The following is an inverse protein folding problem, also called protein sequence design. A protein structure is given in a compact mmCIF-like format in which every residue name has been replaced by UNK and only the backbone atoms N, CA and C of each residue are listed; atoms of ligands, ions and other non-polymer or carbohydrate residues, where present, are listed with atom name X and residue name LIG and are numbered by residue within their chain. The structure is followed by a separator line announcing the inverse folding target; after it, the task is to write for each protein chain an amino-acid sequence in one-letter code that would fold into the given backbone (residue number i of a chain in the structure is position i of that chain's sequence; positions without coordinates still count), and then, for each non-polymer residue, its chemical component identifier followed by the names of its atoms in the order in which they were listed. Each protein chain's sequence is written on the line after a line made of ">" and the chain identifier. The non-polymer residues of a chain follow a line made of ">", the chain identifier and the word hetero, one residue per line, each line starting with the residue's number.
data_IF_070134766369
#
_entry.id   IF_070134766369
#
_cell.length_a   1.000
_cell.length_b   1.000
_cell.length_c   1.000
_cell.angle_alpha   90.00
_cell.angle_beta   90.00
_cell.angle_gamma   90.00
#
_symmetry.space_group_name_H-M   'P 1'
#
loop_
_entity.id
_entity.type
_entity.pdbx_description
1 polymer ?
#
# COMPACT_ATOMS: atom_id res chain seq x y z
N UNK A 1 8.31 -26.70 11.95
CA UNK A 1 8.23 -25.63 11.03
C UNK A 1 7.64 -26.16 9.51
N UNK A 2 6.60 -25.66 9.29
CA UNK A 2 5.41 -26.16 7.98
C UNK A 2 6.65 -26.32 6.62
N UNK A 3 6.81 -27.18 5.75
CA UNK A 3 7.79 -27.08 4.63
C UNK A 3 6.41 -26.16 3.40
N UNK A 4 4.98 -25.65 3.76
CA UNK A 4 4.80 -24.83 3.23
C UNK A 4 5.23 -23.19 3.02
N UNK A 5 5.07 -22.26 1.75
CA UNK A 5 5.51 -20.77 2.03
C UNK A 5 4.53 -20.29 2.73
N UNK A 6 5.30 -19.33 3.90
CA UNK A 6 4.92 -18.43 4.41
C UNK A 6 3.37 -17.20 3.90
N UNK A 7 3.68 -17.25 2.85
CA UNK A 7 3.10 -16.23 1.79
C UNK A 7 4.15 -16.38 0.72
N UNK A 8 3.10 -15.32 0.29
CA UNK A 8 3.02 -14.91 -1.62
C UNK A 8 3.52 -13.42 -1.84
N UNK A 9 4.78 -13.01 -2.45
CA UNK A 9 4.87 -11.84 -3.12
C UNK A 9 4.42 -11.59 -4.25
N UNK A 10 3.59 -10.41 -4.26
CA UNK A 10 3.25 -10.28 -5.64
C UNK A 10 3.50 -8.76 -6.32
N UNK A 11 3.82 -8.35 -7.01
CA UNK A 11 4.03 -7.27 -7.68
C UNK A 11 2.63 -6.26 -7.90
N UNK A 12 2.26 -5.07 -7.25
CA UNK A 12 1.28 -4.58 -6.92
C UNK A 12 0.61 -4.05 -8.60
N UNK A 13 1.58 -4.05 -8.89
CA UNK A 13 0.84 -3.62 -10.89
C UNK A 13 0.36 -4.82 -11.31
N UNK A 14 0.94 -6.12 -11.38
CA UNK A 14 0.12 -7.48 -11.63
C UNK A 14 -0.87 -7.67 -10.79
N UNK A 15 -1.03 -7.70 -9.86
CA UNK A 15 -1.94 -7.42 -8.62
C UNK A 15 -3.35 -6.46 -9.02
N UNK A 16 -2.72 -5.28 -9.68
CA UNK A 16 -4.07 -4.26 -10.03
C UNK A 16 -4.64 -4.86 -11.74
N UNK A 17 -3.71 -5.17 -12.29
CA UNK A 17 -3.63 -5.46 -14.02
C UNK A 17 -5.06 -6.70 -14.09
N UNK A 18 -4.74 -7.75 -13.36
CA UNK A 18 -5.70 -8.90 -13.23
C UNK A 18 -6.64 -8.88 -12.12
N UNK A 19 -6.67 -7.83 -11.33
CA UNK A 19 -8.35 -7.38 -10.79
C UNK A 19 -8.92 -6.42 -11.64
N UNK A 20 -8.50 -5.53 -12.35
CA UNK A 20 -9.20 -5.00 -13.61
C UNK A 20 -9.60 -6.06 -13.94
N UNK A 21 -8.46 -6.47 -14.81
CA UNK A 21 -9.24 -7.80 -16.13
C UNK A 21 -10.38 -8.37 -15.55
N UNK A 22 -10.56 -8.99 -13.73
CA UNK A 22 -11.92 -10.14 -13.56
C UNK A 22 -12.79 -9.06 -13.71
N UNK A 23 -12.61 -7.68 -13.03
CA UNK A 23 -13.73 -6.57 -12.77
C UNK A 23 -14.87 -6.68 -14.35
N UNK A 24 -13.69 -6.26 -15.84
CA UNK A 24 -14.89 -6.00 -16.74
C UNK A 24 -15.20 -7.72 -17.58
N UNK A 25 -15.10 -9.01 -16.81
CA UNK A 25 -15.96 -10.23 -17.06
C UNK A 25 -16.96 -9.98 -16.27
N UNK A 26 -17.47 -8.91 -15.24
CA UNK A 26 -18.41 -9.59 -14.41
C UNK A 26 -19.61 -8.34 -14.64
N UNK A 27 -21.03 -8.95 -14.95
CA UNK A 27 -21.84 -7.99 -15.84
C UNK A 27 -22.79 -7.04 -14.81
N UNK A 28 -21.99 -7.52 -13.52
CA UNK A 28 -23.06 -6.66 -12.63
C UNK A 28 -22.06 -5.61 -12.12
N UNK A 29 -21.18 -5.34 -12.60
CA UNK A 29 -19.98 -4.39 -12.26
C UNK A 29 -19.69 -3.19 -13.14
N UNK A 30 -20.29 -1.91 -12.78
CA UNK A 30 -20.19 -0.84 -13.55
C UNK A 30 -18.71 -0.15 -13.28
N UNK A 31 -17.50 -0.42 -13.54
CA UNK A 31 -16.20 -0.07 -13.37
C UNK A 31 -15.65 1.43 -14.52
N UNK A 32 -15.90 2.80 -13.94
CA UNK A 32 -15.98 3.83 -14.51
C UNK A 32 -14.39 4.57 -13.85
N UNK A 33 -13.31 3.57 -14.84
CA UNK A 33 -11.99 4.78 -14.79
C UNK A 33 -11.79 6.15 -15.11
N UNK A 34 -11.07 6.69 -14.04
CA UNK A 34 -10.62 8.04 -13.91
C UNK A 34 -12.38 9.37 -14.01
N UNK A 35 -13.21 8.32 -13.10
CA UNK A 35 -14.34 9.10 -12.12
C UNK A 35 -14.14 9.41 -10.74
N UNK A 36 -14.35 10.71 -9.98
CA UNK A 36 -13.70 10.12 -8.83
C UNK A 36 -15.68 10.52 -8.02
N UNK A 37 -15.35 10.17 -6.68
CA UNK A 37 -16.16 10.85 -5.49
C UNK A 37 -16.23 12.28 -5.31
N UNK A 38 -17.48 12.70 -5.68
CA UNK A 38 -17.08 14.25 -5.04
C UNK A 38 -17.72 15.00 -3.93
N UNK A 39 -19.20 14.10 -3.87
CA UNK A 39 -20.28 13.95 -2.29
C UNK A 39 -21.31 13.45 -2.35
N UNK A 40 -21.84 13.05 -0.69
CA UNK A 40 -22.99 12.42 -0.98
C UNK A 40 -24.28 12.87 -0.12
N UNK A 41 -25.14 12.70 -0.29
CA UNK A 41 -26.47 13.06 0.57
C UNK A 41 -26.89 12.08 0.90
N UNK A 42 -26.61 11.26 2.34
CA UNK A 42 -27.69 10.43 2.82
C UNK A 42 -29.13 10.47 3.79
N UNK A 43 -29.70 9.33 3.20
CA UNK A 43 -31.31 9.57 3.31
C UNK A 43 -31.80 7.99 4.25
N UNK A 44 -32.48 8.18 4.39
CA UNK A 44 -33.03 6.74 5.55
C UNK A 44 -33.06 5.82 4.31
N UNK A 45 -33.45 6.21 3.35
CA UNK A 45 -32.97 4.77 2.02
C UNK A 45 -32.32 4.61 1.17
N UNK A 46 -31.74 5.85 1.16
CA UNK A 46 -30.56 5.67 0.07
C UNK A 46 -29.59 6.37 0.40
N UNK A 47 -28.54 6.82 -0.54
CA UNK A 47 -27.51 7.75 -0.76
C UNK A 47 -27.47 8.50 -2.36
N UNK A 48 -27.56 9.49 -2.03
CA UNK A 48 -27.31 10.22 -3.17
C UNK A 48 -25.70 10.91 -3.48
N UNK A 49 -24.81 9.91 -4.46
CA UNK A 49 -23.69 10.31 -4.90
C UNK A 49 -23.55 11.11 -5.78
N UNK A 50 -22.79 12.29 -6.04
CA UNK A 50 -22.28 13.36 -6.98
C UNK A 50 -20.93 12.74 -7.56
N UNK A 51 -20.82 12.32 -8.71
CA UNK A 51 -19.36 12.21 -9.34
C UNK A 51 -18.81 13.06 -10.01
N UNK A 52 -17.74 13.30 -9.60
CA UNK A 52 -16.76 14.37 -10.45
C UNK A 52 -17.21 15.08 -11.91
N UNK A 53 -17.35 13.93 -12.25
CA UNK A 53 -18.15 14.56 -13.85
C UNK A 53 -19.86 15.45 -14.12
N UNK A 54 -20.56 15.41 -12.33
CA UNK A 54 -21.57 16.06 -12.09
C UNK A 54 -22.55 14.88 -12.15
N UNK A 55 -22.62 14.14 -12.77
CA UNK A 55 -23.71 12.90 -12.33
C UNK A 55 -23.73 12.42 -11.25
N UNK A 56 -25.57 11.97 -11.03
CA UNK A 56 -25.75 12.09 -9.88
C UNK A 56 -26.31 10.45 -10.15
N UNK A 57 -25.73 9.59 -9.01
CA UNK A 57 -26.37 8.02 -8.18
C UNK A 57 -27.32 8.04 -7.30
N UNK A 58 -28.43 7.34 -7.21
CA UNK A 58 -29.37 7.00 -6.14
C UNK A 58 -28.39 4.87 -5.78
N UNK A 59 -27.92 5.23 -4.82
CA UNK A 59 -27.40 3.73 -4.12
C UNK A 59 -28.10 3.74 -2.78
N UNK A 60 -27.82 2.13 -2.62
CA UNK A 60 -28.22 1.26 -1.08
C UNK A 60 -27.57 2.04 -0.38
N UNK A 61 -26.13 1.54 -0.16
CA UNK A 61 -24.74 1.78 0.13
C UNK A 61 -23.58 2.19 -1.07
N UNK A 62 -22.64 3.27 0.22
CA UNK A 62 -21.61 4.09 -0.58
C UNK A 62 -20.38 2.89 0.30
N UNK A 63 -19.21 2.56 0.00
CA UNK A 63 -18.71 1.88 0.23
C UNK A 63 -16.90 2.57 -0.10
N UNK A 64 -16.63 3.50 1.01
CA UNK A 64 -15.27 4.00 1.12
C UNK A 64 -13.91 3.37 1.06
N UNK A 65 -13.18 3.47 -0.37
CA UNK A 65 -12.07 2.31 -0.32
C UNK A 65 -11.15 3.57 -1.18
N UNK A 66 -11.44 4.65 -1.00
CA UNK A 66 -10.67 5.58 -1.52
C UNK A 66 -9.01 6.27 -0.72
N UNK A 67 -8.68 5.20 0.02
CA UNK A 67 -7.50 5.57 0.76
C UNK A 67 -7.59 6.41 1.91
N UNK A 68 -6.17 6.66 2.52
CA UNK A 68 -6.09 7.65 3.68
C UNK A 68 -6.72 8.33 3.66
N UNK A 69 -6.77 9.47 2.86
CA UNK A 69 -7.65 10.88 2.73
C UNK A 69 -8.82 10.55 2.19
N UNK A 70 -9.67 9.82 2.43
CA UNK A 70 -10.62 8.94 1.77
C UNK A 70 -11.83 10.65 2.40
N UNK A 71 -12.30 10.51 0.93
CA UNK A 71 -13.75 11.51 0.46
C UNK A 71 -14.83 11.10 1.03
N UNK A 72 -15.49 10.11 1.10
CA UNK A 72 -16.23 9.52 1.53
C UNK A 72 -16.19 9.63 3.06
N UNK A 73 -15.58 8.81 3.68
CA UNK A 73 -15.30 9.36 5.15
C UNK A 73 -15.42 10.73 5.97
N UNK A 74 -14.97 11.38 5.11
CA UNK A 74 -14.88 12.74 5.16
C UNK A 74 -17.07 13.61 5.02
N UNK A 75 -17.60 12.51 4.24
CA UNK A 75 -18.88 13.11 3.61
C UNK A 75 -19.78 12.45 4.58
N UNK A 76 -19.23 11.28 5.38
CA UNK A 76 -19.65 10.65 6.15
C UNK A 76 -19.73 11.14 7.79
N UNK A 77 -18.90 12.32 7.41
CA UNK A 77 -18.63 13.31 8.97
C UNK A 77 -17.96 11.80 9.75
N UNK A 78 -17.03 11.12 9.41
CA UNK A 78 -16.65 10.20 10.36
C UNK A 78 -14.84 10.99 10.50
N UNK A 79 -14.54 11.23 11.72
CA UNK A 79 -13.27 11.53 12.36
C UNK A 79 -12.36 10.56 12.00
N UNK A 80 -11.38 11.14 12.31
CA UNK A 80 -9.66 9.74 12.24
C UNK A 80 -8.80 10.41 12.90
N UNK A 81 -8.51 9.44 13.98
CA UNK A 81 -7.03 10.01 14.42
C UNK A 81 -5.82 9.22 13.75
N UNK A 82 -4.85 10.25 13.71
CA UNK A 82 -3.74 10.50 13.02
C UNK A 82 -2.40 9.62 14.09
N UNK A 83 -1.42 9.07 14.06
CA UNK A 83 -0.51 9.19 14.67
C UNK A 83 0.74 9.22 13.24
N UNK A 84 1.61 10.23 13.84
CA UNK A 84 2.72 10.36 12.94
C UNK A 84 4.04 9.93 13.73
N UNK A 85 4.95 9.17 13.06
CA UNK A 85 5.86 8.88 13.61
C UNK A 85 7.19 9.69 13.26
N UNK A 86 7.61 10.39 12.67
CA UNK A 86 8.55 11.52 12.25
C UNK A 86 9.26 10.59 11.23
N UNK A 87 9.23 9.24 10.80
CA UNK A 87 10.22 8.42 9.68
C UNK A 87 9.40 8.50 8.20
N UNK A 88 10.32 7.94 7.91
CA UNK A 88 9.75 7.53 5.81
C UNK A 88 10.06 6.54 5.67
N UNK A 89 9.58 5.93 4.74
CA UNK A 89 10.07 4.55 4.17
C UNK A 89 10.63 4.80 2.77
N UNK A 90 11.64 4.52 2.17
CA UNK A 90 12.41 4.48 1.00
C UNK A 90 12.08 3.26 0.40
N UNK A 91 11.39 3.05 -0.54
CA UNK A 91 10.63 2.25 -1.80
C UNK A 91 11.90 1.83 -3.19
N UNK A 92 12.38 1.07 -3.46
CA UNK A 92 13.12 1.07 -4.31
C UNK A 92 13.37 -0.59 -4.57
N UNK A 93 13.51 -1.20 -6.05
CA UNK A 93 14.13 -1.98 -6.35
C UNK A 93 15.79 -2.57 -6.50
N UNK A 94 15.95 -3.82 -6.11
CA UNK A 94 17.53 -3.95 -6.54
C UNK A 94 18.00 -5.00 -7.27
N UNK A 95 18.88 -5.16 -7.88
CA UNK A 95 20.05 -6.74 -8.62
C UNK A 95 21.18 -6.54 -7.44
N UNK A 96 21.45 -8.28 -7.41
CA UNK A 96 22.21 -8.79 -6.44
C UNK A 96 22.78 -9.58 -6.74
N UNK A 97 23.98 -10.40 -6.43
CA UNK A 97 25.03 -11.30 -6.81
C UNK A 97 24.70 -12.50 -6.08
N UNK A 98 24.23 -12.49 -5.06
CA UNK A 98 23.31 -13.82 -4.16
C UNK A 98 22.12 -13.96 -4.64
N UNK A 99 21.49 -15.40 -4.81
CA UNK A 99 19.92 -15.85 -4.96
C UNK A 99 19.31 -15.22 -3.56
N UNK A 100 18.42 -14.64 -3.51
CA UNK A 100 17.31 -14.58 -2.28
C UNK A 100 16.95 -15.68 -1.72
N UNK A 101 16.54 -17.05 -2.31
CA UNK A 101 16.10 -18.31 -2.66
C UNK A 101 14.46 -18.22 -1.69
N UNK A 102 13.85 -17.18 -2.61
CA UNK A 102 13.00 -16.97 -1.75
C UNK A 102 12.33 -16.62 -0.61
N UNK A 103 13.12 -15.91 0.13
CA UNK A 103 13.10 -15.56 1.51
C UNK A 103 13.52 -14.13 1.71
N UNK A 104 12.17 -13.35 2.57
CA UNK A 104 12.63 -12.12 2.38
C UNK A 104 12.63 -12.26 4.01
N UNK A 105 14.08 -10.89 3.58
CA UNK A 105 14.99 -10.61 4.62
C UNK A 105 15.21 -9.33 5.11
N UNK A 106 14.82 -9.30 6.30
CA UNK A 106 14.65 -8.16 7.20
C UNK A 106 16.42 -7.86 8.07
N UNK A 107 16.99 -6.05 8.01
CA UNK A 107 18.71 -6.14 8.19
C UNK A 107 17.62 -5.06 10.08
N UNK A 108 18.11 -5.28 10.79
CA UNK A 108 17.80 -4.21 11.47
C UNK A 108 18.92 -3.46 12.27
N UNK A 109 18.82 -2.65 12.38
CA UNK A 109 20.07 -1.26 12.91
C UNK A 109 19.36 -0.15 13.23
N UNK A 110 19.81 0.73 13.85
CA UNK A 110 19.62 1.70 13.98
C UNK A 110 18.94 2.92 12.85
N UNK A 111 17.60 3.57 13.45
CA UNK A 111 16.97 4.37 12.24
C UNK A 111 15.70 3.59 11.90
N UNK A 112 15.55 1.86 11.87
CA UNK A 112 14.45 1.50 11.35
C UNK A 112 15.07 0.08 10.32
N UNK A 113 14.03 -0.97 10.35
CA UNK A 113 14.36 -1.81 9.29
C UNK A 113 15.03 -1.80 7.97
N UNK A 114 15.23 -2.60 7.79
CA UNK A 114 15.84 -2.42 6.31
C UNK A 114 15.30 -3.73 5.62
N UNK A 115 14.26 -3.64 4.29
CA UNK A 115 13.51 -5.30 4.17
C UNK A 115 13.65 -5.50 2.64
N UNK A 116 14.05 -6.59 2.57
CA UNK A 116 14.70 -7.06 1.24
C UNK A 116 13.58 -8.04 0.73
N UNK A 117 12.45 -7.91 -0.15
CA UNK A 117 11.79 -8.91 -0.62
C UNK A 117 11.66 -9.40 -1.42
N UNK A 118 12.00 -10.84 -1.81
CA UNK A 118 11.71 -11.33 -3.28
C UNK A 118 11.38 -10.75 -4.63
N UNK A 119 11.68 -10.37 -5.74
CA UNK A 119 10.74 -10.33 -7.15
C UNK A 119 11.96 -11.56 -8.26
N UNK A 120 10.94 -11.54 -9.09
CA UNK A 120 11.56 -12.33 -9.99
C UNK A 120 12.61 -11.54 -10.85
N UNK A 121 13.59 -12.28 -11.18
CA UNK A 121 15.28 -11.95 -11.89
C UNK A 121 14.91 -10.55 -12.72
N UNK A 122 15.69 -9.64 -12.55
CA UNK A 122 15.82 -8.33 -13.66
C UNK A 122 17.13 -8.58 -14.23
N UNK A 123 16.48 -8.93 -16.07
CA UNK A 123 17.89 -8.71 -16.89
C UNK A 123 18.86 -10.26 -16.27
N UNK A 124 18.12 -11.31 -16.00
CA UNK A 124 18.78 -12.74 -15.47
C UNK A 124 19.91 -12.41 -14.48
N UNK A 125 19.51 -11.45 -13.42
CA UNK A 125 20.20 -11.38 -11.74
C UNK A 125 18.94 -11.12 -10.76
N UNK A 126 19.44 -11.75 -9.87
CA UNK A 126 18.88 -11.82 -8.60
C UNK A 126 18.13 -10.31 -8.70
N UNK A 127 16.94 -10.55 -7.87
CA UNK A 127 16.18 -8.84 -7.77
C UNK A 127 15.42 -8.92 -6.30
N UNK A 128 15.69 -8.17 -6.04
CA UNK A 128 14.46 -7.70 -4.54
C UNK A 128 13.73 -6.50 -4.26
N UNK A 129 12.76 -6.38 -4.02
CA UNK A 129 12.17 -4.69 -3.78
C UNK A 129 12.59 -4.53 -2.19
N UNK A 130 13.12 -3.34 -2.07
CA UNK A 130 13.78 -2.75 -0.62
C UNK A 130 12.73 -1.71 0.01
N UNK A 131 12.53 -1.97 1.26
CA UNK A 131 11.80 -1.04 2.02
C UNK A 131 12.92 -1.07 2.94
N UNK A 132 13.11 0.52 3.03
CA UNK A 132 14.21 1.44 4.23
C UNK A 132 13.63 2.37 4.69
N UNK A 133 13.30 1.83 6.31
CA UNK A 133 12.94 2.91 7.11
C UNK A 133 13.82 3.84 7.96
N UNK A 134 13.66 4.97 8.13
CA UNK A 134 14.80 5.57 8.97
C UNK A 134 14.18 7.44 9.26
N UNK A 135 14.22 7.80 10.18
CA UNK A 135 14.20 9.17 10.00
C UNK A 135 14.01 9.85 8.77
N UNK A 136 12.98 10.87 8.79
CA UNK A 136 12.16 11.59 7.43
C UNK A 136 13.67 12.24 6.79
N UNK A 137 14.25 13.17 7.60
CA UNK A 137 15.29 13.44 6.59
C UNK A 137 16.30 12.82 6.16
N UNK A 138 16.82 11.56 7.13
CA UNK A 138 17.47 10.64 6.25
C UNK A 138 17.11 10.16 5.54
N UNK A 139 16.32 9.58 5.37
CA UNK A 139 15.26 9.02 3.56
C UNK A 139 15.29 10.32 2.73
N UNK A 140 15.25 11.55 3.05
CA UNK A 140 15.45 12.84 2.57
C UNK A 140 16.84 12.88 1.66
N UNK A 141 17.69 12.60 2.49
CA UNK A 141 18.92 12.97 2.29
C UNK A 141 19.32 11.58 1.35
N UNK A 142 19.14 10.26 1.41
CA UNK A 142 19.47 8.94 1.13
C UNK A 142 18.71 9.18 -0.78
N UNK A 143 17.46 9.81 -0.83
CA UNK A 143 16.18 9.70 -2.06
C UNK A 143 17.50 10.96 -3.10
N UNK A 144 17.85 11.78 -2.64
CA UNK A 144 18.61 12.34 -3.06
C UNK A 144 20.23 12.06 -3.86
N UNK A 145 20.74 11.28 -3.01
CA UNK A 145 21.97 10.64 -3.75
C UNK A 145 22.19 10.54 -5.34
N UNK A 146 22.99 10.66 -5.70
CA UNK A 146 23.74 10.07 -6.99
C UNK A 146 23.86 8.31 -7.24
N UNK A 147 23.54 8.10 -7.89
CA UNK A 147 23.04 6.49 -8.13
C UNK A 147 24.43 5.69 -7.57
N UNK A 148 25.70 5.99 -7.74
CA UNK A 148 26.54 5.10 -6.86
C UNK A 148 26.83 5.23 -5.70
N UNK A 149 26.65 6.28 -5.36
CA UNK A 149 26.62 6.62 -3.64
C UNK A 149 25.63 6.08 -3.06
N UNK A 150 24.13 6.26 -3.87
CA UNK A 150 23.07 5.88 -3.05
C UNK A 150 23.01 4.29 -3.07
N UNK A 151 23.54 3.35 -4.32
CA UNK A 151 24.02 1.67 -4.12
C UNK A 151 25.03 1.73 -3.31
N UNK A 152 25.79 2.21 -3.35
CA UNK A 152 26.75 1.99 -1.45
C UNK A 152 26.32 2.10 -0.63
N UNK A 153 25.30 3.25 -0.33
CA UNK A 153 24.49 3.26 1.09
C UNK A 153 24.08 2.12 1.19
N UNK A 154 23.21 1.64 0.15
CA UNK A 154 22.33 0.35 -0.17
C UNK A 154 23.00 -0.91 0.49
N UNK A 155 23.93 -1.33 -0.49
CA UNK A 155 24.82 -2.30 -0.08
C UNK A 155 25.36 -2.06 1.40
N UNK A 156 25.77 -1.25 2.02
CA UNK A 156 26.41 -1.07 3.41
C UNK A 156 25.15 -0.98 4.52
N UNK A 157 24.35 -0.61 4.21
CA UNK A 157 23.08 -0.73 4.89
C UNK A 157 22.38 -2.21 5.19
N UNK A 158 22.34 -2.87 4.37
CA UNK A 158 21.94 -4.17 3.76
C UNK A 158 23.08 -5.61 4.81
N UNK A 159 24.33 -5.11 5.07
CA UNK A 159 25.31 -5.35 5.45
C UNK A 159 26.25 -6.88 4.53
N UNK A 160 25.79 -6.74 3.23
CA UNK A 160 26.32 -7.07 2.34
C UNK A 160 25.75 -8.44 2.18
N UNK A 161 24.41 -8.48 2.71
CA UNK A 161 23.82 -10.46 2.71
C UNK A 161 23.86 -10.63 1.63
N UNK A 162 23.28 -10.05 0.18
CA UNK A 162 23.42 -10.28 -1.12
C UNK A 162 24.29 -10.19 -1.97
N UNK A 163 25.89 -9.42 -1.46
CA UNK A 163 26.51 -8.75 -2.14
C UNK A 163 26.50 -7.23 -2.18
N UNK A 164 27.13 -6.73 -3.39
CA UNK A 164 26.84 -5.67 -4.11
C UNK A 164 25.17 -5.06 -4.41
N UNK A 165 24.21 -4.26 -3.88
CA UNK A 165 23.30 -3.91 -4.82
C UNK A 165 23.55 -2.51 -5.71
N UNK A 166 22.72 -3.15 -6.78
CA UNK A 166 22.15 -1.62 -7.87
C UNK A 166 21.15 -1.46 -8.04
N UNK A 167 20.55 -0.09 -7.92
CA UNK A 167 19.23 0.08 -7.77
C UNK A 167 18.75 0.14 -9.39
N UNK A 168 17.68 -0.31 -9.28
CA UNK A 168 16.93 -1.11 -10.67
C UNK A 168 15.43 0.09 -11.00
N UNK A 169 15.30 0.67 -10.12
CA UNK A 169 14.01 1.68 -10.49
C UNK A 169 14.20 2.41 -9.78
N UNK A 170 12.45 3.48 -9.90
CA UNK A 170 12.70 5.11 -8.95
C UNK A 170 12.62 4.65 -7.75
N UNK A 171 13.09 5.85 -7.02
CA UNK A 171 13.35 5.83 -5.80
C UNK A 171 12.10 6.20 -5.40
N UNK A 172 10.87 5.72 -4.33
CA UNK A 172 9.46 6.06 -3.47
C UNK A 172 10.12 6.32 -2.24
N UNK A 173 9.38 7.31 -2.01
CA UNK A 173 9.72 8.09 -0.41
C UNK A 173 7.79 8.02 0.31
N UNK A 174 7.49 7.51 1.26
CA UNK A 174 6.77 7.56 1.64
C UNK A 174 5.98 7.82 3.71
N UNK A 175 5.72 8.90 4.04
CA UNK A 175 5.34 8.49 5.67
C UNK A 175 4.95 7.71 6.23
N UNK A 176 5.20 7.14 7.09
CA UNK A 176 5.21 6.20 8.53
C UNK A 176 4.48 7.10 9.42
N UNK A 177 2.83 6.42 9.03
CA UNK A 177 1.53 6.64 9.92
C UNK A 177 0.94 5.69 10.42
N UNK A 178 0.15 5.90 11.63
CA UNK A 178 -0.90 5.22 12.08
C UNK A 178 -2.02 6.04 11.64
N UNK A 179 -3.09 5.31 11.37
CA UNK A 179 -4.63 6.08 11.11
C UNK A 179 -5.31 5.20 11.35
N UNK A 180 -6.70 5.55 12.31
CA UNK A 180 -7.82 4.82 12.59
C UNK A 180 -8.66 5.78 12.08
N UNK A 181 -10.31 5.26 11.70
CA UNK A 181 -11.29 6.34 11.73
C UNK A 181 -12.17 5.91 12.87
N UNK A 182 -12.82 7.05 13.66
CA UNK A 182 -13.40 6.73 14.71
C UNK A 182 -14.73 5.80 14.64
N UNK A 183 -15.78 5.48 13.80
CA UNK A 183 -15.97 4.64 13.04
C UNK A 183 -15.61 3.77 11.79
N UNK A 184 -16.35 2.52 11.36
CA UNK A 184 -16.25 2.11 9.98
C UNK A 184 -17.72 2.07 9.26
N UNK A 185 -18.38 2.91 10.28
CA UNK A 185 -19.70 3.08 9.50
C UNK A 185 -20.53 4.09 9.58
N UNK A 186 -20.97 4.98 8.72
CA UNK A 186 -22.04 6.18 8.99
C UNK A 186 -23.07 5.83 7.93
N UNK A 187 -24.50 6.82 8.41
CA UNK A 187 -25.28 6.82 7.59
C UNK A 187 -25.18 6.42 5.85
N UNK A 188 -25.69 5.23 5.65
CA UNK A 188 -25.29 4.99 4.12
C UNK A 188 -24.06 4.55 3.82
N UNK A 189 -23.12 4.56 4.57
CA UNK A 189 -21.11 4.33 4.16
C UNK A 189 -20.55 3.55 5.26
N UNK A 190 -20.04 2.54 4.23
CA UNK A 190 -19.10 1.73 5.01
C UNK A 190 -17.36 2.18 4.36
N UNK A 191 -16.53 1.78 5.56
CA UNK A 191 -15.43 2.23 5.14
C UNK A 191 -14.43 1.13 5.30
N UNK A 192 -13.74 0.72 4.13
CA UNK A 192 -12.38 -0.31 4.34
C UNK A 192 -11.21 0.25 4.00
N UNK A 193 -10.19 -1.04 4.03
CA UNK A 193 -9.08 -0.53 4.02
C UNK A 193 -8.18 0.86 4.41
N UNK A 194 -7.50 1.75 3.76
CA UNK A 194 -6.79 2.81 3.97
C UNK A 194 -8.45 3.96 4.59
N UNK A 195 -8.95 3.79 3.71
CA UNK A 195 -10.40 4.86 4.39
C UNK A 195 -10.81 4.39 5.47
N UNK A 196 -10.78 3.41 6.16
CA UNK A 196 -10.90 2.57 7.59
C UNK A 196 -9.76 2.88 8.49
N UNK A 197 -8.33 2.69 7.94
CA UNK A 197 -6.91 2.54 8.70
C UNK A 197 -5.87 2.33 8.17
N UNK A 198 -4.90 2.94 8.69
CA UNK A 198 -3.45 3.23 8.18
C UNK A 198 -2.65 2.45 9.00
N UNK A 199 -1.53 1.54 8.59
CA UNK A 199 -0.96 1.26 9.24
C UNK A 199 0.56 1.19 9.11
N UNK A 200 2.01 1.25 9.45
CA UNK A 200 3.19 1.13 9.21
C UNK A 200 3.67 -0.44 8.41
N UNK A 201 3.94 -0.28 7.73
CA UNK A 201 4.02 -1.28 6.74
C UNK A 201 5.63 -2.99 7.54
N UNK A 202 4.80 -2.61 8.66
CA UNK A 202 5.95 -3.65 9.58
C UNK A 202 4.76 -4.88 9.40
N UNK A 203 5.68 -6.19 9.08
CA UNK A 203 5.21 -7.40 8.37
C UNK A 203 3.69 -7.81 7.21
N UNK A 204 4.12 -6.38 6.74
CA UNK A 204 3.41 -6.43 5.20
C UNK A 204 1.80 -6.66 5.39
N UNK A 205 1.02 -6.58 6.54
CA UNK A 205 -0.31 -6.11 7.12
C UNK A 205 -1.47 -5.69 6.39
N UNK A 206 -1.06 -4.77 5.59
CA UNK A 206 -2.07 -3.60 5.02
C UNK A 206 -2.99 -4.59 4.46
N UNK A 207 -2.77 -4.89 3.10
CA UNK A 207 -3.59 -5.90 2.07
C UNK A 207 -4.11 -7.00 3.27
N UNK A 208 -3.77 -7.81 3.82
CA UNK A 208 -4.57 -8.75 4.66
C UNK A 208 -5.61 -8.31 4.91
N UNK A 209 -5.19 -6.96 6.22
CA UNK A 209 -6.37 -6.11 6.85
C UNK A 209 -7.35 -5.88 5.91
N UNK A 210 -7.27 -5.27 4.83
CA UNK A 210 -8.09 -4.59 4.15
C UNK A 210 -9.18 -6.08 3.22
N UNK A 211 -8.74 -7.07 3.06
CA UNK A 211 -9.37 -8.31 2.46
C UNK A 211 -10.09 -8.87 3.87
N UNK A 212 -9.35 -9.04 5.02
CA UNK A 212 -10.82 -8.86 6.25
C UNK A 212 -11.45 -8.01 6.22
N UNK A 213 -11.59 -6.96 6.15
CA UNK A 213 -12.62 -5.98 6.00
C UNK A 213 -13.83 -6.10 4.98
N UNK A 214 -13.09 -6.65 4.10
CA UNK A 214 -14.30 -7.30 2.58
C UNK A 214 -14.32 -8.54 3.34
N UNK A 215 -13.98 -9.51 3.95
CA UNK A 215 -15.13 -10.77 4.59
C UNK A 215 -15.75 -10.02 5.18
N UNK A 216 -15.58 -9.43 6.46
CA UNK A 216 -16.30 -8.72 7.76
C UNK A 216 -17.70 -8.28 6.69
N UNK A 217 -17.76 -7.92 5.72
CA UNK A 217 -18.90 -6.66 5.31
C UNK A 217 -19.51 -7.29 4.42
N UNK A 218 -19.15 -8.78 4.03
CA UNK A 218 -19.87 -10.22 3.54
C UNK A 218 -20.54 -10.40 3.71
N UNK A 219 -19.97 -10.56 5.54
CA UNK A 219 -20.91 -11.75 6.12
C UNK A 219 -21.99 -11.28 6.57
N UNK A 220 -21.99 -9.82 6.39
CA UNK A 220 -23.65 -8.76 7.29
C UNK A 220 -24.47 -8.51 6.30
#
# INVERSE_FOLDING_TARGET
>A
ISGKPFGWNLPNWLLRREMVSRIAELPNVDFRPGVGFDRMLARDAEAIVTLTEGTQISVRLVIGADGRGSAVRKAADIDVKTKRYGQKALTFAVTHDAPHENVSTEVHCSGGPFTLVPLPDHEGRPCSAVVWMNDGTKIANLAALDPASFDAAATARSGGIYGPLTCVSKRGTWPIISQIASAMNGPRAALVAEAAHVMPPIGAQGLNMSLADLACLLDL
#
